data_IF_272552537774
#
_entry.id   IF_272552537774
#
_cell.length_a   1.000
_cell.length_b   1.000
_cell.length_c   1.000
_cell.angle_alpha   90.00
_cell.angle_beta   90.00
_cell.angle_gamma   90.00
#
_symmetry.space_group_name_H-M   'P 1'
#
loop_
_entity.id
_entity.type
_entity.pdbx_description
1 polymer ?
#
# COMPACT_ATOMS: atom_id res chain seq x y z
N UNK A 1 0.96 -3.07 25.19
CA UNK A 1 0.08 -3.50 25.69
C UNK A 1 -1.42 -4.08 24.94
N UNK A 2 -1.52 -3.32 23.22
CA UNK A 2 -2.19 -4.17 22.30
C UNK A 2 -1.73 -5.40 21.59
N UNK A 3 -0.46 -5.56 21.49
CA UNK A 3 0.54 -7.36 21.02
C UNK A 3 0.20 -7.73 21.82
N UNK A 4 0.26 -8.05 23.11
CA UNK A 4 -0.28 -8.67 24.48
C UNK A 4 -1.66 -9.04 23.82
N UNK A 5 -2.54 -8.28 23.77
CA UNK A 5 -3.92 -8.65 23.65
C UNK A 5 -3.96 -9.81 22.11
N UNK A 6 -3.40 -9.15 21.39
CA UNK A 6 -3.55 -9.83 19.99
C UNK A 6 -2.76 -11.16 19.82
N UNK A 7 -1.66 -11.18 21.06
CA UNK A 7 -0.74 -13.09 21.35
C UNK A 7 -2.14 -13.67 22.17
N UNK A 8 -2.72 -13.22 23.14
CA UNK A 8 -3.96 -13.42 23.90
C UNK A 8 -4.95 -14.15 23.19
N UNK A 9 -5.42 -13.26 21.73
CA UNK A 9 -6.56 -13.69 21.41
C UNK A 9 -6.27 -14.65 20.33
N UNK A 10 -5.18 -14.76 19.77
CA UNK A 10 -4.21 -15.76 19.15
C UNK A 10 -4.05 -16.83 19.67
N UNK A 11 -3.72 -16.92 21.03
CA UNK A 11 -3.91 -18.15 21.38
C UNK A 11 -5.14 -18.76 22.52
N UNK A 12 -6.48 -17.85 22.03
CA UNK A 12 -7.34 -18.19 22.75
C UNK A 12 -8.38 -18.98 21.50
N UNK A 13 -7.56 -18.82 19.77
CA UNK A 13 -8.27 -19.28 19.07
C UNK A 13 -9.88 -18.30 18.74
N UNK A 14 -9.67 -16.54 19.11
CA UNK A 14 -10.18 -15.41 19.40
C UNK A 14 -9.83 -14.27 18.47
N UNK A 15 -10.59 -13.80 17.19
CA UNK A 15 -10.44 -12.22 16.88
C UNK A 15 -10.26 -11.40 17.58
N UNK A 16 -9.66 -10.22 17.45
CA UNK A 16 -9.32 -9.12 18.02
C UNK A 16 -10.59 -7.87 17.15
N UNK A 17 -11.44 -7.64 17.85
CA UNK A 17 -12.56 -6.53 18.02
C UNK A 17 -12.34 -5.45 17.81
N UNK A 18 -10.96 -4.88 18.72
CA UNK A 18 -11.30 -3.53 18.31
C UNK A 18 -9.22 -3.29 19.01
N UNK A 19 -8.81 -2.33 17.95
CA UNK A 19 -7.27 -2.04 18.15
C UNK A 19 -7.30 -0.49 18.28
N UNK A 20 -6.29 0.49 18.51
CA UNK A 20 -6.16 1.53 18.97
C UNK A 20 -4.71 2.21 17.98
N UNK A 21 -3.81 1.50 18.04
CA UNK A 21 -2.73 1.62 17.40
C UNK A 21 -2.58 0.32 15.86
N UNK A 22 -2.81 -0.43 16.28
CA UNK A 22 -2.86 -1.72 15.32
C UNK A 22 -3.85 -1.75 14.51
N UNK A 23 -3.09 -2.09 12.77
CA UNK A 23 -4.18 -2.80 11.93
C UNK A 23 -4.20 -4.32 11.82
N UNK A 24 -4.97 -4.85 12.66
CA UNK A 24 -4.79 -6.28 13.24
C UNK A 24 -6.84 -7.27 12.05
N UNK A 25 -6.31 -7.66 10.82
CA UNK A 25 -7.04 -8.59 10.42
C UNK A 25 -7.44 -10.33 11.30
N UNK A 26 -8.87 -10.38 11.34
CA UNK A 26 -9.68 -9.98 10.14
C UNK A 26 -10.57 -8.28 10.19
N UNK A 27 -10.83 -8.20 11.30
CA UNK A 27 -11.74 -7.52 11.91
C UNK A 27 -11.35 -5.69 11.66
N UNK A 28 -10.20 -5.37 12.14
CA UNK A 28 -9.75 -4.37 12.60
C UNK A 28 -8.38 -3.71 11.70
N UNK A 29 -8.34 -4.25 10.49
CA UNK A 29 -7.57 -4.02 8.94
C UNK A 29 -8.35 -3.03 8.13
N UNK A 30 -9.31 -4.41 7.34
CA UNK A 30 -9.89 -3.84 6.05
C UNK A 30 -10.64 -2.30 6.38
N UNK A 31 -11.15 -2.09 7.51
CA UNK A 31 -12.18 -0.60 7.67
C UNK A 31 -10.97 0.41 7.97
N UNK A 32 -10.31 0.09 8.77
CA UNK A 32 -8.97 1.38 8.99
C UNK A 32 -8.36 1.67 7.59
N UNK A 33 -8.02 1.00 6.54
CA UNK A 33 -7.00 0.82 5.58
C UNK A 33 -8.43 1.55 4.41
N UNK A 34 -9.53 1.35 4.83
CA UNK A 34 -10.47 2.44 4.32
C UNK A 34 -10.71 3.89 4.31
N UNK A 35 -10.71 4.04 5.39
CA UNK A 35 -10.52 5.32 6.29
C UNK A 35 -9.45 5.75 5.91
N UNK A 36 -8.30 5.52 6.22
CA UNK A 36 -7.01 6.23 5.62
C UNK A 36 -6.72 6.72 4.12
N UNK A 37 -7.17 5.74 3.22
CA UNK A 37 -7.68 6.32 2.04
C UNK A 37 -8.79 7.50 2.11
N UNK A 38 -9.86 7.24 2.68
CA UNK A 38 -11.26 8.28 2.19
C UNK A 38 -10.45 9.61 3.28
N UNK A 39 -9.60 9.59 3.84
CA UNK A 39 -8.69 10.89 4.33
C UNK A 39 -8.02 11.48 3.01
N UNK A 40 -7.47 10.81 2.50
CA UNK A 40 -6.59 11.26 1.37
C UNK A 40 -7.51 11.79 0.51
N UNK A 41 -8.90 11.06 0.05
CA UNK A 41 -9.81 11.94 -0.85
C UNK A 41 -10.14 13.01 -0.24
N UNK A 42 -10.12 13.19 0.95
CA UNK A 42 -10.86 14.30 1.64
C UNK A 42 -9.71 15.26 1.84
N UNK A 43 -8.39 15.23 1.42
CA UNK A 43 -7.79 16.03 1.82
C UNK A 43 -7.29 16.85 -0.10
N UNK A 44 -7.42 16.19 -1.34
CA UNK A 44 -7.80 16.02 -2.26
C UNK A 44 -8.70 17.11 -2.73
N UNK A 45 -9.47 16.93 -2.37
CA UNK A 45 -11.15 17.51 -2.05
C UNK A 45 -11.00 18.63 -2.39
N UNK A 46 -9.90 19.19 -0.85
CA UNK A 46 -9.44 20.17 -0.42
C UNK A 46 -8.55 20.85 -1.58
N UNK A 47 -8.15 20.59 -2.05
CA UNK A 47 -6.75 21.31 -3.11
C UNK A 47 -5.71 20.93 -2.30
N UNK A 48 -5.46 20.37 -1.20
CA UNK A 48 -4.48 20.01 -0.56
C UNK A 48 -3.60 18.50 -1.29
N UNK A 49 -2.17 18.66 -0.81
CA UNK A 49 -1.28 17.72 -1.52
C UNK A 49 -2.20 16.03 -0.91
N UNK A 50 -2.47 15.36 -1.44
CA UNK A 50 -2.73 13.90 -0.77
C UNK A 50 -1.65 12.51 -1.47
N UNK A 51 -1.19 11.64 -0.51
CA UNK A 51 -0.93 10.79 -1.25
C UNK A 51 -0.82 9.25 -0.63
N UNK A 52 -1.18 8.26 -1.48
CA UNK A 52 -0.86 6.67 -1.04
C UNK A 52 0.17 6.20 -1.48
N UNK A 53 1.07 5.73 -0.86
CA UNK A 53 2.27 4.50 -1.61
C UNK A 53 2.22 3.31 -0.75
N UNK A 54 2.40 2.05 -1.43
CA UNK A 54 1.77 0.87 -1.16
C UNK A 54 3.09 0.04 -1.66
N UNK A 55 3.92 -0.87 -0.54
CA UNK A 55 4.41 -2.04 -1.21
C UNK A 55 3.44 -3.52 -0.53
N UNK A 56 3.19 -4.24 -1.43
CA UNK A 56 2.41 -5.29 -1.04
C UNK A 56 2.48 -6.25 -1.92
N UNK A 57 2.89 -7.52 -1.67
CA UNK A 57 3.12 -8.62 -3.04
C UNK A 57 1.82 -9.04 -3.80
N UNK A 58 0.48 -9.10 -3.17
CA UNK A 58 -1.07 -9.09 -4.18
C UNK A 58 -2.27 -8.03 -3.92
N UNK A 59 -2.57 -7.49 -5.09
CA UNK A 59 -3.94 -7.22 -4.54
C UNK A 59 -5.18 -7.49 -4.80
N UNK A 60 -5.95 -7.73 -4.95
CA UNK A 60 -7.08 -8.60 -5.65
C UNK A 60 -8.55 -8.11 -4.30
N UNK A 61 -8.51 -7.40 -3.19
CA UNK A 61 -9.26 -6.67 -2.42
C UNK A 61 -10.17 -5.72 -3.01
N UNK A 62 -11.28 -6.29 -3.54
CA UNK A 62 -12.10 -5.44 -4.34
C UNK A 62 -13.03 -4.28 -3.67
N UNK A 63 -13.04 -4.13 -2.32
CA UNK A 63 -13.09 -3.11 -1.56
C UNK A 63 -12.02 -2.14 -1.68
N UNK A 64 -10.66 -2.62 -1.60
CA UNK A 64 -9.75 -1.70 -1.17
C UNK A 64 -9.09 -1.10 -3.31
N UNK A 65 -9.50 -1.91 -4.34
CA UNK A 65 -9.35 -1.66 -5.55
C UNK A 65 -10.23 -0.58 -5.49
N UNK A 66 -11.46 -0.66 -5.62
CA UNK A 66 -12.93 0.39 -5.41
C UNK A 66 -12.49 1.61 -4.71
N UNK A 67 -11.86 1.73 -4.22
CA UNK A 67 -11.29 2.61 -2.54
C UNK A 67 -10.13 3.58 -3.77
N UNK A 68 -9.58 2.21 -4.32
CA UNK A 68 -7.84 3.27 -4.54
C UNK A 68 -8.58 4.39 -6.16
N UNK A 69 -9.53 3.51 -6.90
CA UNK A 69 -10.41 4.17 -7.89
C UNK A 69 -10.52 5.55 -7.79
N UNK A 70 -11.60 5.33 -6.81
CA UNK A 70 -12.00 6.58 -5.99
C UNK A 70 -11.18 7.66 -5.48
N UNK A 71 -9.96 7.28 -4.56
CA UNK A 71 -8.83 8.19 -4.75
C UNK A 71 -8.29 8.90 -6.16
N UNK A 72 -8.25 7.85 -6.91
CA UNK A 72 -7.27 8.63 -7.85
C UNK A 72 -8.55 9.41 -8.94
N UNK A 73 -9.83 8.97 -8.97
CA UNK A 73 -10.82 10.17 -9.50
C UNK A 73 -10.79 11.42 -8.93
N UNK A 74 -10.58 11.53 -7.28
CA UNK A 74 -10.07 12.54 -7.01
C UNK A 74 -9.19 13.36 -6.70
N UNK A 75 -8.49 12.89 -7.16
CA UNK A 75 -6.67 13.31 -7.66
C UNK A 75 -5.55 12.86 -6.65
N UNK A 76 -5.72 11.73 -6.12
CA UNK A 76 -4.80 11.44 -5.23
C UNK A 76 -4.02 11.20 -6.01
N UNK A 77 -2.38 11.30 -5.61
CA UNK A 77 -1.35 10.41 -6.25
C UNK A 77 -1.35 8.93 -5.56
N UNK A 78 -1.12 7.85 -6.66
CA UNK A 78 -1.34 7.02 -6.19
C UNK A 78 -0.33 5.92 -6.78
N UNK A 79 1.46 5.86 -5.83
CA UNK A 79 2.36 5.05 -6.15
C UNK A 79 2.58 3.51 -5.38
N UNK A 80 2.57 2.16 -6.04
CA UNK A 80 2.27 1.17 -5.72
C UNK A 80 3.65 0.06 -6.64
N UNK A 81 3.59 -0.75 -5.82
CA UNK A 81 5.14 -1.81 -5.72
C UNK A 81 4.36 -3.44 -5.60
N UNK A 82 3.69 -3.56 -6.49
CA UNK A 82 3.18 -4.61 -6.77
C UNK A 82 3.92 -6.09 -7.04
N UNK A 83 4.61 -6.94 -6.61
CA UNK A 83 5.06 -7.77 -6.74
C UNK A 83 4.51 -9.45 -7.97
N UNK A 84 3.44 -9.70 -7.68
CA UNK A 84 2.48 -10.33 -7.86
C UNK A 84 1.07 -9.85 -8.28
N UNK A 85 0.30 -10.73 -8.24
CA UNK A 85 -1.61 -11.04 -8.58
C UNK A 85 -1.82 -9.14 -8.55
N UNK A 86 -1.63 -8.51 -9.44
CA UNK A 86 -2.52 -6.91 -9.39
C UNK A 86 -3.75 -6.74 -10.22
N UNK A 87 -4.93 -6.71 -9.41
CA UNK A 87 -6.21 -6.88 -10.43
C UNK A 87 -7.14 -5.06 -10.49
N UNK A 88 -6.03 -4.28 -10.40
CA UNK A 88 -6.16 -3.15 -10.43
C UNK A 88 -5.38 -2.79 -12.21
N UNK A 89 -5.74 -1.91 -12.93
CA UNK A 89 -5.06 -1.92 -14.03
C UNK A 89 -4.82 -0.27 -13.65
N UNK A 90 -3.49 0.30 -14.03
CA UNK A 90 -3.07 1.60 -13.31
C UNK A 90 -2.87 2.45 -14.67
N UNK A 91 -3.31 3.60 -14.54
CA UNK A 91 -2.93 5.09 -15.73
C UNK A 91 -4.11 4.76 -16.92
N UNK A 92 -4.90 4.43 -16.53
CA UNK A 92 -6.57 4.48 -17.26
C UNK A 92 -7.02 6.17 -17.50
N UNK A 93 -6.95 6.36 -18.13
CA UNK A 93 -7.71 8.06 -17.84
C UNK A 93 -8.80 8.33 -17.49
N UNK A 94 -9.61 8.96 -16.98
CA UNK A 94 -10.77 9.60 -16.12
C UNK A 94 -11.03 8.12 -15.04
N UNK A 95 -10.26 7.29 -14.73
CA UNK A 95 -10.49 6.18 -13.68
C UNK A 95 -9.16 5.96 -12.74
N UNK A 96 -8.25 5.74 -13.32
CA UNK A 96 -6.88 5.15 -12.47
C UNK A 96 -5.60 5.75 -13.33
N UNK A 97 -5.86 7.16 -13.56
CA UNK A 97 -4.86 8.39 -13.97
C UNK A 97 -3.75 8.51 -13.13
N UNK A 98 -4.48 8.88 -12.28
CA UNK A 98 -3.39 8.77 -11.18
C UNK A 98 -2.72 7.83 -10.41
N UNK A 99 -2.93 6.79 -10.62
CA UNK A 99 -2.24 5.27 -10.21
C UNK A 99 -1.19 4.88 -10.82
N UNK A 100 0.14 4.57 -10.44
CA UNK A 100 1.10 4.21 -11.07
C UNK A 100 1.97 2.88 -10.14
N UNK A 101 1.67 1.75 -11.18
CA UNK A 101 2.26 0.12 -10.72
C UNK A 101 3.02 -0.16 -11.08
N UNK A 102 4.39 -0.76 -10.69
CA UNK A 102 5.45 -1.49 -10.79
C UNK A 102 5.38 -2.39 -10.28
N UNK A 103 6.26 -3.28 -10.60
CA UNK A 103 6.53 -4.60 -10.12
C UNK A 103 8.12 -5.40 -10.11
N UNK A 104 8.43 -5.49 -9.15
CA UNK A 104 9.91 -6.05 -9.17
C UNK A 104 10.07 -7.06 -8.45
N UNK A 105 10.87 -7.58 -9.62
CA UNK A 105 11.56 -9.21 -9.48
C UNK A 105 12.98 -8.99 -9.19
N UNK A 106 13.19 -9.28 -8.13
CA UNK A 106 15.05 -9.27 -7.94
C UNK A 106 15.85 -10.37 -7.82
N UNK A 107 17.05 -10.51 -7.79
CA UNK A 107 17.85 -11.95 -7.35
C UNK A 107 17.24 -12.07 -5.28
N UNK A 108 16.75 -11.07 -4.64
CA UNK A 108 16.08 -11.89 -3.54
C UNK A 108 15.11 -11.25 -3.40
N UNK A 109 13.99 -12.09 -2.24
CA UNK A 109 12.55 -12.23 -2.14
C UNK A 109 12.28 -10.68 -1.63
N UNK A 110 11.74 -10.04 -2.53
CA UNK A 110 10.70 -8.59 -2.30
C UNK A 110 9.61 -8.72 -1.45
N UNK A 111 9.57 -9.19 0.15
CA UNK A 111 8.74 -9.68 0.82
C UNK A 111 7.87 -8.69 1.66
N UNK A 112 8.49 -7.68 1.55
CA UNK A 112 8.08 -6.45 2.87
C UNK A 112 6.36 -5.99 2.22
N UNK A 113 5.66 -5.71 3.37
CA UNK A 113 4.77 -4.48 2.90
C UNK A 113 4.46 -3.31 4.03
N UNK A 114 4.36 -2.50 3.14
CA UNK A 114 4.68 -1.22 3.61
C UNK A 114 3.21 -0.71 3.42
N UNK A 115 3.10 0.29 3.83
CA UNK A 115 1.63 1.13 3.58
C UNK A 115 2.04 2.60 4.43
N UNK A 116 1.68 3.61 3.34
CA UNK A 116 1.93 5.42 3.39
C UNK A 116 0.49 5.73 3.07
N UNK A 117 0.20 6.48 3.88
CA UNK A 117 -0.98 7.65 3.55
C UNK A 117 -0.64 9.13 4.36
N UNK A 118 -0.66 10.18 2.89
CA UNK A 118 0.08 11.36 3.22
C UNK A 118 1.01 11.70 3.19
N UNK A 119 1.24 12.84 2.86
CA UNK A 119 2.56 13.84 2.55
C UNK A 119 3.21 13.62 3.84
N UNK A 120 4.74 13.61 3.75
CA UNK A 120 5.48 13.71 4.70
C UNK A 120 5.24 14.31 5.97
N UNK A 121 4.88 15.29 5.67
CA UNK A 121 4.61 16.28 6.73
C UNK A 121 3.00 15.50 7.74
N UNK A 122 2.92 14.73 7.42
CA UNK A 122 1.39 13.98 7.80
C UNK A 122 1.07 12.78 7.78
N UNK A 123 2.39 12.35 7.32
CA UNK A 123 2.09 10.64 6.74
C UNK A 123 1.96 9.23 7.96
N UNK A 124 0.88 8.94 7.38
CA UNK A 124 0.89 7.26 8.45
C UNK A 124 1.62 5.99 7.59
N UNK A 125 2.47 5.91 8.10
CA UNK A 125 3.48 4.18 7.92
C UNK A 125 3.31 3.58 8.17
N UNK A 126 3.15 2.33 8.03
CA UNK A 126 2.80 1.13 8.70
C UNK A 126 3.46 0.33 7.91
N UNK A 127 4.21 -0.49 8.89
CA UNK A 127 5.07 -2.15 8.09
C UNK A 127 4.01 -3.32 8.75
N UNK A 128 3.93 -4.14 7.61
CA UNK A 128 2.67 -4.81 7.44
C UNK A 128 2.59 -6.22 7.23
N UNK A 129 2.11 -7.75 7.58
CA UNK A 129 2.43 -8.80 7.11
C UNK A 129 1.01 -9.24 6.38
N UNK A 130 0.35 -7.84 5.62
CA UNK A 130 -1.27 -8.51 4.83
C UNK A 130 -0.64 -8.04 3.51
N UNK A 131 -1.25 -9.03 2.75
CA UNK A 131 -1.12 -8.45 1.24
C UNK A 131 -2.55 -7.75 1.45
N UNK A 132 -2.77 -7.20 0.05
CA UNK A 132 -4.65 -6.95 0.07
C UNK A 132 -5.32 -7.52 -1.01
N UNK A 133 -5.69 -8.79 -0.02
CA UNK A 133 -6.17 -10.41 -0.49
C UNK A 133 -7.76 -9.77 0.31
N UNK A 134 -8.70 -10.02 -0.22
CA UNK A 134 -10.18 -10.90 0.89
C UNK A 134 -9.55 -11.66 1.93
N UNK A 135 -8.87 -12.84 1.75
CA UNK A 135 -8.21 -13.73 2.46
C UNK A 135 -7.32 -13.43 3.76
N UNK A 136 -6.17 -12.00 3.41
CA UNK A 136 -5.50 -11.45 4.64
C UNK A 136 -6.29 -10.61 4.88
N UNK A 137 -7.23 -9.46 4.63
CA UNK A 137 -7.89 -8.27 5.27
C UNK A 137 -8.65 -8.90 6.14
N UNK A 138 -9.68 -10.16 5.77
CA UNK A 138 -11.26 -10.87 6.09
C UNK A 138 -10.80 -12.07 6.83
N UNK A 139 -10.15 -12.63 6.65
CA UNK A 139 -9.98 -14.27 7.20
C UNK A 139 -8.48 -14.71 7.97
N UNK A 140 -7.57 -14.19 7.45
CA UNK A 140 -6.42 -14.18 8.25
C UNK A 140 -6.27 -13.70 9.53
N UNK A 141 -5.47 -13.87 10.45
CA UNK A 141 -4.72 -13.18 11.95
C UNK A 141 -3.65 -12.40 10.59
N UNK A 142 -3.59 -11.20 10.43
CA UNK A 142 -2.45 -10.37 9.95
C UNK A 142 -2.73 -8.87 10.62
N UNK A 143 -1.15 -8.60 10.85
CA UNK A 143 -1.09 -6.89 11.50
C UNK A 143 -0.53 -6.43 10.44
N UNK A 144 -0.75 -4.81 10.75
CA UNK A 144 -0.10 -3.92 10.31
C UNK A 144 0.18 -2.92 11.53
N UNK A 145 1.77 -2.49 11.28
CA UNK A 145 2.27 -1.83 13.07
C UNK A 145 2.47 -0.47 12.08
N UNK A 146 2.17 0.50 12.89
CA UNK A 146 2.34 1.87 12.58
C UNK A 146 4.12 2.69 13.01
N UNK A 147 4.40 3.08 12.22
CA UNK A 147 5.73 3.56 12.37
C UNK A 147 5.71 5.04 13.03
N UNK A 148 6.15 5.35 14.29
CA UNK A 148 5.96 6.86 14.71
C UNK A 148 7.55 7.79 14.63
N UNK A 149 8.47 6.83 14.76
CA UNK A 149 9.77 7.17 14.75
C UNK A 149 9.98 7.81 13.18
N UNK A 150 10.64 9.30 13.60
CA UNK A 150 10.66 10.02 11.93
C UNK A 150 11.86 9.66 11.25
N UNK A 151 12.68 9.01 11.84
CA UNK A 151 14.09 8.33 11.46
C UNK A 151 13.61 7.08 10.63
N UNK A 152 13.15 6.23 11.43
CA UNK A 152 12.37 5.14 10.65
C UNK A 152 11.48 5.61 9.68
N UNK A 153 10.59 6.76 9.50
CA UNK A 153 9.36 6.80 8.44
C UNK A 153 10.37 7.18 7.13
N UNK A 154 11.44 8.25 7.45
CA UNK A 154 12.29 8.65 6.49
C UNK A 154 13.21 7.67 5.80
N UNK A 155 13.28 6.31 6.47
CA UNK A 155 14.34 5.09 5.71
C UNK A 155 13.35 5.12 5.26
N UNK A 156 12.25 4.23 5.85
CA UNK A 156 11.27 3.80 4.63
C UNK A 156 10.65 4.53 3.41
N UNK A 157 10.27 5.77 3.65
CA UNK A 157 10.79 6.32 2.65
C UNK A 157 11.60 6.37 1.53
N UNK A 158 12.86 6.02 1.46
CA UNK A 158 13.96 6.31 1.11
C UNK A 158 13.86 5.12 0.57
N UNK A 159 13.51 3.80 0.98
CA UNK A 159 13.82 2.50 0.72
C UNK A 159 12.35 2.64 -0.42
N UNK A 160 11.11 3.02 -0.41
CA UNK A 160 10.33 3.27 -1.00
C UNK A 160 10.41 4.09 -2.49
N UNK A 161 11.07 5.31 -2.46
CA UNK A 161 11.05 5.87 -3.37
C UNK A 161 12.37 5.15 -4.28
N UNK A 162 13.23 4.79 -4.15
CA UNK A 162 14.42 3.93 -4.30
C UNK A 162 13.90 2.74 -5.67
N UNK A 163 12.98 2.06 -4.43
CA UNK A 163 12.05 0.67 -5.47
C UNK A 163 11.51 1.65 -6.80
N UNK A 164 10.68 3.18 -6.51
CA UNK A 164 9.95 4.05 -7.49
C UNK A 164 11.07 4.26 -8.69
N UNK A 165 12.29 4.75 -8.39
CA UNK A 165 13.03 5.04 -9.12
C UNK A 165 13.91 3.66 -9.69
N UNK A 166 14.19 2.37 -9.62
CA UNK A 166 14.43 1.20 -10.40
C UNK A 166 14.15 1.51 -11.68
N UNK A 167 14.82 1.59 -12.58
CA UNK A 167 14.76 1.54 -14.12
C UNK A 167 15.73 0.54 -15.44
N UNK A 168 16.10 -0.40 -13.88
CA UNK A 168 16.89 -1.82 -14.68
C UNK A 168 15.85 -2.86 -14.79
N UNK A 169 14.95 -3.03 -13.62
CA UNK A 169 14.31 -4.18 -13.59
C UNK A 169 13.07 -4.12 -13.46
N UNK A 170 12.44 -3.54 -12.81
CA UNK A 170 11.24 -2.51 -12.47
C UNK A 170 10.34 -2.77 -13.70
N UNK A 171 9.25 -3.62 -14.02
CA UNK A 171 8.12 -3.49 -15.13
C UNK A 171 7.25 -2.21 -14.58
N UNK A 172 6.82 -1.52 -15.20
CA UNK A 172 5.64 -0.93 -15.08
C UNK A 172 4.30 -1.01 -15.69
N UNK A 173 3.04 -1.40 -15.21
CA UNK A 173 1.99 -1.49 -15.71
C UNK A 173 1.88 -0.51 -16.64
N UNK A 174 0.54 -1.08 -17.60
CA UNK A 174 0.11 -0.32 -18.81
C UNK A 174 -1.33 0.14 -18.59
N UNK A 175 -1.59 0.69 -18.87
CA UNK A 175 -3.11 1.01 -19.18
C UNK A 175 -4.34 -0.61 -19.69
N UNK A 176 -3.36 -1.14 -20.35
CA UNK A 176 -4.13 -2.38 -21.10
C UNK A 176 -3.81 -3.52 -20.19
N UNK A 177 -3.06 -3.48 -19.16
CA UNK A 177 -2.50 -4.43 -17.96
C UNK A 177 -1.53 -4.86 -18.14
N UNK A 178 -0.91 -4.88 -19.16
CA UNK A 178 0.46 -5.45 -19.60
C UNK A 178 1.60 -4.91 -18.50
N UNK A 179 2.65 -5.50 -18.43
CA UNK A 179 3.93 -5.11 -18.18
C UNK A 179 5.14 -4.44 -19.06
N UNK A 180 5.58 -3.95 -19.10
CA UNK A 180 6.74 -3.40 -20.05
C UNK A 180 7.95 -2.66 -19.05
N UNK A 181 9.07 -3.04 -19.33
CA UNK A 181 10.41 -2.66 -18.98
C UNK A 181 10.24 -0.75 -19.03
N UNK A 182 10.16 0.11 -18.38
CA UNK A 182 10.53 1.27 -18.94
C UNK A 182 11.69 1.88 -19.13
N UNK A 183 11.98 1.96 -20.51
CA UNK A 183 12.98 2.75 -21.50
C UNK A 183 13.70 3.82 -20.87
N UNK A 184 14.79 4.19 -20.34
CA UNK A 184 15.32 5.28 -19.59
C UNK A 184 16.46 5.45 -20.12
N UNK A 185 16.99 6.88 -20.63
CA UNK A 185 17.75 7.44 -20.90
C UNK A 185 18.69 7.53 -19.21
N UNK A 186 18.14 7.22 -18.31
CA UNK A 186 18.64 8.27 -17.19
C UNK A 186 19.90 6.98 -16.45
N UNK A 187 20.65 7.26 -15.84
CA UNK A 187 21.94 5.86 -15.67
C UNK A 187 20.72 5.12 -14.98
N UNK A 188 21.61 3.73 -15.56
CA UNK A 188 21.18 2.76 -14.96
C UNK A 188 20.98 2.94 -12.43
N UNK A 189 19.95 2.39 -12.58
CA UNK A 189 19.50 2.74 -11.08
C UNK A 189 18.54 1.56 -10.66
N UNK A 190 19.10 0.33 -9.80
CA UNK A 190 18.93 -0.59 -9.63
C UNK A 190 19.45 -0.80 -7.71
#
# INVERSE_FOLDING_TARGET
>A
QEALKVFQAILLGKTVDETKHLLVAPKCLQKPVLDLIDREIQMAKEGKAAYIGIKINSLTDKRIIDKLVEASKAGVKIDMVVRGICCLPSGVLGETEHIHIRSIVGRYLEHSRIYIFGTEDRDQIYIASADFMTRNTLRRVEVAVPVYDEKLKCRIREMFQAMLKDNVKARVQQPDGTYRIEESEETPFN
#
